data_IF_584303974362
#
_entry.id   IF_584303974362
#
_cell.length_a   1.000
_cell.length_b   1.000
_cell.length_c   1.000
_cell.angle_alpha   90.00
_cell.angle_beta   90.00
_cell.angle_gamma   90.00
#
_symmetry.space_group_name_H-M   'P 1'
#
loop_
_entity.id
_entity.type
_entity.pdbx_description
1 polymer ?
#
# COMPACT_ATOMS: atom_id res chain seq x y z
N UNK A 1 47.92 14.19 19.81
CA UNK A 1 46.35 14.32 19.47
C UNK A 1 46.55 14.25 18.28
N UNK A 2 45.99 13.58 17.39
CA UNK A 2 45.06 13.06 16.23
C UNK A 2 43.54 13.18 16.11
N UNK A 3 42.91 13.87 16.27
CA UNK A 3 41.42 13.47 15.77
C UNK A 3 41.38 12.83 14.24
N UNK A 4 40.76 12.17 13.98
CA UNK A 4 40.36 11.28 12.69
C UNK A 4 38.90 11.42 12.52
N UNK A 5 39.06 12.44 11.70
CA UNK A 5 36.79 12.93 11.20
C UNK A 5 36.64 11.69 11.18
N UNK A 6 35.13 11.75 11.83
CA UNK A 6 34.37 10.76 11.13
C UNK A 6 34.04 10.87 9.42
N UNK A 7 33.93 9.69 8.67
CA UNK A 7 33.47 9.54 7.82
C UNK A 7 32.05 9.79 7.44
N UNK A 8 31.71 10.96 7.70
CA UNK A 8 30.25 11.11 7.18
C UNK A 8 29.33 10.28 6.08
N UNK A 9 28.78 9.01 6.64
CA UNK A 9 27.53 8.14 6.17
C UNK A 9 26.68 9.05 5.20
N UNK A 10 26.24 9.01 4.59
CA UNK A 10 25.91 9.28 3.08
C UNK A 10 24.68 9.37 4.25
N UNK A 11 23.35 10.72 4.26
CA UNK A 11 21.91 10.33 4.54
C UNK A 11 21.31 10.14 3.06
N UNK A 12 20.92 9.25 3.53
CA UNK A 12 19.83 8.17 2.66
C UNK A 12 18.72 9.24 2.73
N UNK A 13 18.25 10.14 2.08
CA UNK A 13 16.89 11.39 1.79
C UNK A 13 16.23 10.07 1.50
N UNK A 14 15.66 9.22 1.42
CA UNK A 14 15.04 8.13 1.72
C UNK A 14 13.23 8.93 1.69
N UNK A 15 12.38 8.81 0.84
CA UNK A 15 10.87 9.76 0.50
C UNK A 15 10.42 8.96 1.02
N UNK A 16 8.69 8.92 2.10
CA UNK A 16 8.17 7.96 2.53
C UNK A 16 6.98 8.71 2.20
N UNK A 17 6.11 7.64 1.15
CA UNK A 17 4.62 8.11 0.90
C UNK A 17 3.50 7.12 2.13
N UNK A 18 2.48 7.83 2.67
CA UNK A 18 2.31 7.48 3.89
C UNK A 18 0.46 7.67 3.09
N UNK A 19 0.09 6.22 2.83
CA UNK A 19 -1.11 5.60 2.23
C UNK A 19 -2.34 5.66 3.92
N UNK A 20 -3.16 5.92 3.90
CA UNK A 20 -4.10 6.20 4.80
C UNK A 20 -3.91 7.16 6.21
N UNK A 21 -3.02 8.27 6.11
CA UNK A 21 -2.61 8.20 6.97
C UNK A 21 -3.35 9.23 8.06
N UNK A 22 -4.69 9.50 7.58
CA UNK A 22 -5.85 10.07 8.22
C UNK A 22 -6.98 8.59 9.15
N UNK A 23 -6.28 7.44 9.21
CA UNK A 23 -6.48 6.36 10.11
C UNK A 23 -5.49 6.67 11.44
N UNK A 24 -6.51 6.01 12.38
CA UNK A 24 -6.13 5.69 13.95
C UNK A 24 -4.48 5.93 14.07
N UNK A 25 -3.48 4.79 13.16
CA UNK A 25 -2.28 4.60 13.47
C UNK A 25 -1.62 5.32 12.38
N UNK A 26 -2.69 5.46 11.16
CA UNK A 26 -1.31 6.63 10.06
C UNK A 26 -1.01 7.75 10.78
N UNK A 27 -1.61 8.90 11.30
CA UNK A 27 -1.64 9.45 12.36
C UNK A 27 -0.25 9.86 12.75
N UNK A 28 -0.15 8.79 13.75
CA UNK A 28 1.00 8.75 14.36
C UNK A 28 2.32 8.74 13.45
N UNK A 29 2.12 7.81 12.61
CA UNK A 29 3.18 7.15 11.66
C UNK A 29 3.70 8.74 10.87
N UNK A 30 2.52 9.15 9.90
CA UNK A 30 3.11 10.74 9.64
C UNK A 30 3.69 11.47 10.35
N UNK A 31 3.32 11.54 12.16
CA UNK A 31 4.20 12.74 12.49
C UNK A 31 5.42 11.98 13.17
N UNK A 32 5.48 10.98 13.16
CA UNK A 32 7.18 10.43 13.42
C UNK A 32 8.09 10.67 12.44
N UNK A 33 7.45 9.87 10.97
CA UNK A 33 7.67 10.80 9.76
C UNK A 33 8.38 11.83 9.19
N UNK A 34 7.72 12.68 10.01
CA UNK A 34 7.79 13.81 9.81
C UNK A 34 8.77 14.52 10.97
N UNK A 35 8.74 13.92 12.33
CA UNK A 35 9.98 14.46 12.89
C UNK A 35 11.04 14.12 13.19
N UNK A 36 11.46 13.17 11.96
CA UNK A 36 12.78 12.15 11.74
C UNK A 36 13.41 13.27 10.33
N UNK A 37 12.65 13.76 10.23
CA UNK A 37 12.99 15.02 8.94
C UNK A 37 12.88 14.59 7.63
N UNK A 38 12.19 13.29 7.57
CA UNK A 38 12.43 13.01 6.34
C UNK A 38 10.95 13.71 5.17
N UNK A 39 11.28 13.48 4.20
CA UNK A 39 10.41 13.95 3.24
C UNK A 39 9.01 13.09 3.17
N UNK A 40 8.09 13.75 3.62
CA UNK A 40 6.40 12.82 3.60
C UNK A 40 6.17 13.39 2.90
N UNK A 41 5.47 12.30 2.45
CA UNK A 41 3.90 12.34 1.27
C UNK A 41 3.00 11.63 1.67
N UNK A 42 1.86 12.31 1.77
CA UNK A 42 0.51 11.88 2.26
C UNK A 42 -0.55 11.72 1.06
N UNK A 43 -0.55 10.06 0.47
CA UNK A 43 -1.72 9.49 -0.52
C UNK A 43 -3.54 10.41 0.15
N UNK A 44 -3.82 11.56 -0.58
CA UNK A 44 -5.10 11.60 -0.56
C UNK A 44 -5.90 10.69 -1.94
N UNK A 45 -7.02 10.08 -1.71
CA UNK A 45 -7.44 9.13 -2.59
C UNK A 45 -8.63 10.18 -3.39
N UNK A 46 -8.71 10.53 -4.20
CA UNK A 46 -9.73 11.56 -5.25
C UNK A 46 -10.88 11.12 -4.96
N UNK A 47 -12.12 10.75 -4.48
CA UNK A 47 -13.76 10.32 -4.93
C UNK A 47 -14.03 9.94 -3.64
N UNK A 48 -15.10 10.48 -3.69
CA UNK A 48 -16.81 10.57 -2.65
C UNK A 48 -17.24 10.07 -1.60
N UNK A 49 -17.06 10.58 -0.06
CA UNK A 49 -17.80 9.58 0.67
C UNK A 49 -17.36 11.18 1.86
N UNK A 50 -18.38 12.19 2.31
CA UNK A 50 -19.08 12.33 3.56
C UNK A 50 -18.47 12.56 4.66
N UNK A 51 -17.38 12.38 5.28
CA UNK A 51 -16.74 12.25 6.38
C UNK A 51 -15.49 13.61 6.41
N UNK A 52 -15.85 14.97 5.75
CA UNK A 52 -14.74 15.61 4.95
C UNK A 52 -14.57 16.42 6.29
N UNK A 53 -15.20 16.53 7.76
CA UNK A 53 -14.41 17.32 8.54
C UNK A 53 -13.66 16.85 9.16
N UNK A 54 -13.49 16.06 9.96
CA UNK A 54 -12.61 14.95 10.83
C UNK A 54 -11.35 15.13 9.51
N UNK A 55 -11.27 14.04 8.37
CA UNK A 55 -10.47 14.04 8.20
C UNK A 55 -9.67 15.53 7.28
N UNK A 56 -10.45 16.21 6.73
CA UNK A 56 -9.35 17.43 6.03
C UNK A 56 -9.01 17.90 7.54
N UNK A 57 -9.26 17.94 8.52
CA UNK A 57 -8.80 18.62 9.67
C UNK A 57 -7.66 17.92 10.11
N UNK A 58 -6.92 16.70 9.97
CA UNK A 58 -5.74 15.85 10.08
C UNK A 58 -4.93 16.40 9.38
N UNK A 59 -5.40 16.06 7.54
CA UNK A 59 -5.25 16.41 6.43
C UNK A 59 -4.23 18.07 6.76
N UNK A 60 -4.91 18.90 6.77
CA UNK A 60 -4.48 20.40 7.01
C UNK A 60 -3.66 20.61 8.38
N UNK A 61 -3.25 19.86 9.35
CA UNK A 61 -2.78 19.38 10.73
C UNK A 61 -1.34 19.25 9.81
N UNK A 62 -1.32 17.84 9.66
CA UNK A 62 -0.25 17.09 8.67
C UNK A 62 0.54 18.26 7.56
N UNK A 63 -0.37 18.64 6.38
CA UNK A 63 0.43 19.49 5.79
C UNK A 63 0.91 21.39 6.74
N UNK A 64 0.68 21.46 7.22
CA UNK A 64 1.34 22.56 8.43
C UNK A 64 2.61 22.13 8.96
N UNK A 65 2.55 20.88 9.30
CA UNK A 65 3.50 20.47 9.89
C UNK A 65 4.46 19.69 8.75
N UNK A 66 4.64 20.10 7.15
CA UNK A 66 5.47 20.03 6.25
C UNK A 66 4.99 18.49 5.51
N UNK A 67 4.10 17.90 5.74
CA UNK A 67 4.34 16.80 4.74
C UNK A 67 3.26 17.07 3.42
N UNK A 68 3.70 16.95 2.46
CA UNK A 68 3.28 17.01 0.74
C UNK A 68 1.69 16.50 0.60
N UNK A 69 1.22 16.72 0.28
CA UNK A 69 -0.54 15.86 0.22
C UNK A 69 -0.50 15.43 -1.50
N UNK A 70 -0.59 14.62 -1.94
CA UNK A 70 -0.73 13.66 -3.16
C UNK A 70 -2.15 13.39 -3.29
N UNK A 71 -2.90 14.25 -4.23
CA UNK A 71 -3.81 13.64 -4.70
C UNK A 71 -4.08 12.76 -5.79
N UNK A 72 -4.27 11.64 -6.01
CA UNK A 72 -4.42 10.65 -6.90
C UNK A 72 -5.72 9.89 -6.81
N UNK A 73 -6.46 9.36 -7.56
CA UNK A 73 -7.09 8.43 -8.25
C UNK A 73 -6.85 7.01 -7.98
N UNK A 74 -7.10 6.15 -7.26
CA UNK A 74 -6.81 4.57 -6.68
C UNK A 74 -7.90 3.93 -7.08
N UNK A 75 -7.74 2.94 -7.88
CA UNK A 75 -9.04 2.22 -8.12
C UNK A 75 -8.78 0.84 -7.45
N UNK A 76 -9.48 -0.41 -8.04
CA UNK A 76 -9.84 -1.35 -6.75
C UNK A 76 -8.91 -2.55 -7.60
N UNK A 77 -7.63 -2.28 -7.01
CA UNK A 77 -6.18 -3.23 -8.16
C UNK A 77 -5.81 -4.06 -6.72
N UNK A 78 -5.35 -3.83 -5.40
CA UNK A 78 -5.70 -4.48 -4.43
C UNK A 78 -5.04 -5.70 -4.40
N UNK A 79 -4.10 -6.21 -4.91
CA UNK A 79 -3.71 -7.63 -5.32
C UNK A 79 -2.39 -7.77 -6.57
N UNK A 80 -2.42 -8.62 -7.43
CA UNK A 80 -1.53 -8.77 -8.16
C UNK A 80 -0.90 -7.57 -8.95
N UNK A 81 -0.06 -7.72 -10.38
CA UNK A 81 -0.12 -6.72 -11.31
C UNK A 81 -0.67 -7.05 -12.72
N UNK A 82 -1.80 -6.96 -12.58
CA UNK A 82 -3.05 -6.99 -13.47
C UNK A 82 -2.22 -7.64 -15.11
N UNK A 83 -1.29 -6.44 -15.52
CA UNK A 83 -0.37 -6.43 -16.91
C UNK A 83 0.43 -7.17 -17.05
N UNK A 84 1.11 -7.51 -15.50
CA UNK A 84 2.13 -8.47 -16.24
C UNK A 84 1.62 -10.18 -15.79
N UNK A 85 0.74 -10.23 -14.65
CA UNK A 85 0.30 -11.27 -14.22
C UNK A 85 -1.17 -12.20 -15.63
N UNK A 86 -0.55 -13.43 -15.78
CA UNK A 86 -1.72 -14.01 -16.48
C UNK A 86 -2.18 -15.44 -15.77
N UNK A 87 -3.36 -15.19 -14.98
CA UNK A 87 -4.07 -16.56 -14.75
C UNK A 87 -5.22 -17.43 -15.50
N UNK A 88 -5.23 -18.70 -15.21
CA UNK A 88 -6.17 -19.04 -16.21
C UNK A 88 -7.46 -18.80 -15.44
N UNK A 89 -8.71 -19.22 -15.92
CA UNK A 89 -10.22 -18.86 -16.37
C UNK A 89 -10.41 -19.49 -14.59
N UNK A 90 -11.08 -18.88 -13.43
CA UNK A 90 -11.89 -17.73 -13.99
C UNK A 90 -10.97 -16.34 -13.65
N UNK A 91 -9.81 -16.79 -13.51
CA UNK A 91 -9.36 -15.60 -12.71
C UNK A 91 -8.74 -14.54 -13.91
N UNK A 92 -8.69 -15.11 -14.88
CA UNK A 92 -8.00 -14.09 -16.53
C UNK A 92 -9.69 -13.23 -16.54
N UNK A 93 -10.63 -13.62 -16.69
CA UNK A 93 -12.25 -12.37 -17.06
C UNK A 93 -11.81 -11.12 -15.91
N UNK A 94 -11.28 -11.57 -14.68
CA UNK A 94 -11.45 -10.41 -13.33
C UNK A 94 -10.17 -9.60 -14.05
N UNK A 95 -9.13 -10.07 -14.14
CA UNK A 95 -7.79 -9.60 -14.79
C UNK A 95 -8.13 -8.71 -16.14
N UNK A 96 -8.64 -9.13 -17.08
CA UNK A 96 -9.32 -8.30 -18.07
C UNK A 96 -10.13 -7.16 -17.63
N UNK A 97 -11.32 -7.04 -16.74
CA UNK A 97 -12.02 -6.25 -16.68
C UNK A 97 -10.96 -5.09 -16.13
N UNK A 98 -10.33 -5.45 -14.87
CA UNK A 98 -9.08 -4.63 -14.33
C UNK A 98 -8.17 -3.74 -15.09
N UNK A 99 -7.91 -4.34 -16.27
CA UNK A 99 -7.12 -3.71 -16.99
C UNK A 99 -8.08 -2.60 -18.25
N UNK A 100 -8.92 -3.05 -18.72
CA UNK A 100 -10.20 -1.82 -18.84
C UNK A 100 -10.10 -0.94 -17.79
N UNK A 101 -10.51 -0.87 -17.03
CA UNK A 101 -10.39 0.26 -16.12
C UNK A 101 -9.23 0.54 -16.20
N UNK A 102 -8.23 0.20 -16.01
CA UNK A 102 -6.84 0.81 -15.97
C UNK A 102 -6.29 1.83 -17.33
N UNK A 103 -6.79 1.19 -19.21
CA UNK A 103 -6.96 2.30 -20.04
C UNK A 103 -8.34 3.30 -19.71
N UNK A 104 -8.87 2.98 -19.52
CA UNK A 104 -10.25 4.56 -19.12
C UNK A 104 -9.66 5.55 -18.39
N UNK A 105 -9.26 5.14 -17.15
CA UNK A 105 -8.19 6.23 -16.02
C UNK A 105 -7.24 6.36 -17.26
N UNK A 106 -6.07 6.01 -17.59
CA UNK A 106 -5.16 6.40 -18.73
C UNK A 106 -5.51 7.31 -19.57
N UNK A 107 -6.51 7.18 -20.18
CA UNK A 107 -6.93 7.71 -21.14
C UNK A 107 -7.86 9.17 -20.71
N UNK A 108 -8.29 9.16 -19.63
CA UNK A 108 -8.79 10.24 -18.82
C UNK A 108 -7.81 11.60 -18.16
N UNK A 109 -6.76 10.57 -18.40
CA UNK A 109 -5.41 11.90 -18.06
C UNK A 109 -5.36 12.13 -16.60
N UNK A 110 -6.40 11.77 -15.83
CA UNK A 110 -6.23 11.97 -13.93
C UNK A 110 -5.03 11.18 -13.41
N UNK A 111 -4.10 11.76 -12.63
CA UNK A 111 -3.53 11.15 -11.99
C UNK A 111 -3.80 10.30 -11.08
N UNK A 112 -3.32 9.04 -11.01
CA UNK A 112 -3.77 7.80 -10.92
C UNK A 112 -2.88 6.68 -10.21
N UNK A 113 -2.86 6.15 -9.20
CA UNK A 113 -1.85 5.30 -8.85
C UNK A 113 -2.56 3.40 -8.62
N UNK A 114 -1.52 2.54 -9.79
CA UNK A 114 -2.20 1.35 -8.71
C UNK A 114 -1.47 0.74 -7.55
N UNK A 115 -2.03 0.18 -6.73
CA UNK A 115 -1.62 -0.46 -5.69
C UNK A 115 -1.79 -1.91 -5.83
N UNK A 116 -0.58 -2.48 -6.64
CA UNK A 116 -0.23 -3.93 -6.73
C UNK A 116 0.56 -4.47 -5.03
N UNK A 117 -0.49 -4.45 -4.18
CA UNK A 117 -0.12 -5.70 -2.79
C UNK A 117 0.15 -7.00 -2.51
N UNK A 118 0.18 -7.40 -3.90
CA UNK A 118 -0.10 -8.71 -3.80
C UNK A 118 -1.34 -9.38 -2.68
N UNK A 119 -0.84 -10.43 -1.84
CA UNK A 119 -1.43 -11.89 -1.08
C UNK A 119 -1.75 -11.20 0.31
N UNK A 120 -2.90 -11.13 0.45
CA UNK A 120 -3.11 -10.64 2.01
C UNK A 120 -2.68 -11.60 3.22
N UNK A 121 -1.99 -11.09 4.38
CA UNK A 121 -1.33 -12.03 5.27
C UNK A 121 -2.51 -13.22 5.98
N UNK A 122 -2.90 -14.07 5.55
CA UNK A 122 -4.07 -14.99 5.65
C UNK A 122 -3.84 -16.48 5.34
N UNK A 123 -3.98 -17.12 5.65
CA UNK A 123 -4.41 -18.40 5.38
C UNK A 123 -4.51 -19.09 3.65
N UNK A 124 -4.47 -19.45 2.78
CA UNK A 124 -4.72 -19.49 1.65
C UNK A 124 -5.21 -20.48 0.91
N UNK A 125 -6.14 -20.46 1.30
CA UNK A 125 -7.92 -21.36 1.36
C UNK A 125 -8.03 -21.07 -0.19
N UNK A 126 -8.15 -22.34 -0.81
CA UNK A 126 -8.26 -21.66 -2.32
C UNK A 126 -9.60 -21.84 -2.72
N UNK A 127 -10.57 -21.76 -1.78
CA UNK A 127 -11.94 -21.78 -1.72
C UNK A 127 -12.45 -20.49 -2.04
N UNK A 128 -12.06 -19.31 -2.59
CA UNK A 128 -12.01 -17.90 -1.77
C UNK A 128 -12.69 -17.53 -0.98
N UNK A 129 -12.43 -18.35 0.27
CA UNK A 129 -13.41 -18.02 1.14
C UNK A 129 -12.78 -16.76 1.92
N UNK A 130 -13.25 -15.79 2.48
CA UNK A 130 -12.71 -14.05 2.96
C UNK A 130 -11.52 -14.47 4.00
N UNK A 131 -10.67 -14.16 3.80
CA UNK A 131 -9.29 -14.20 4.82
C UNK A 131 -9.94 -13.92 6.24
N UNK A 132 -10.48 -13.29 6.62
CA UNK A 132 -11.66 -12.83 8.12
C UNK A 132 -11.98 -13.79 8.32
N UNK A 133 -12.73 -14.98 8.04
CA UNK A 133 -13.70 -15.71 8.05
C UNK A 133 -13.06 -17.06 8.66
N UNK A 134 -12.24 -17.38 8.74
CA UNK A 134 -11.23 -18.87 8.53
C UNK A 134 -9.72 -18.42 9.24
N UNK A 135 -9.68 -19.36 10.09
CA UNK A 135 -8.32 -19.40 11.10
C UNK A 135 -7.44 -20.51 9.96
N UNK A 136 -5.85 -20.84 10.04
CA UNK A 136 -5.43 -21.64 9.74
C UNK A 136 -5.56 -22.93 10.30
N UNK A 137 -5.20 -23.83 9.47
CA UNK A 137 -5.66 -25.78 9.80
C UNK A 137 -4.62 -25.48 11.14
N UNK A 138 -5.16 -26.02 12.02
CA UNK A 138 -4.21 -27.14 13.08
C UNK A 138 -3.60 -28.20 13.33
N UNK A 139 -4.37 -29.08 12.13
CA UNK A 139 -4.28 -30.58 12.25
C UNK A 139 -3.46 -30.61 10.47
N UNK A 140 -3.85 -30.77 10.02
CA UNK A 140 -3.35 -30.62 8.63
C UNK A 140 -2.67 -29.12 7.25
N UNK A 141 -1.70 -29.44 6.72
CA UNK A 141 -1.47 -28.46 5.97
C UNK A 141 -1.80 -28.98 4.41
N UNK A 142 -2.26 -28.40 3.28
CA UNK A 142 -2.56 -28.90 2.13
C UNK A 142 -1.35 -27.77 1.25
N UNK A 143 -0.55 -28.21 0.78
CA UNK A 143 0.98 -27.83 0.07
C UNK A 143 0.58 -27.59 -1.21
N UNK A 144 0.38 -26.05 -2.24
CA UNK A 144 -0.38 -26.48 -3.87
C UNK A 144 1.09 -26.69 -4.05
N UNK A 145 1.41 -27.53 -5.09
CA UNK A 145 2.00 -27.84 -6.14
C UNK A 145 2.87 -28.35 -5.39
N UNK A 146 4.75 -27.87 -5.38
CA UNK A 146 5.90 -28.65 -4.79
C UNK A 146 6.14 -27.64 -3.25
N UNK A 147 5.29 -26.72 -3.21
CA UNK A 147 5.45 -26.06 -2.20
C UNK A 147 6.77 -24.85 -2.09
N UNK A 148 7.43 -24.80 -3.29
CA UNK A 148 8.65 -23.92 -3.48
C UNK A 148 8.63 -22.76 -3.79
N UNK A 149 7.38 -22.47 -4.57
CA UNK A 149 7.12 -20.94 -4.79
C UNK A 149 6.78 -20.38 -4.22
N UNK A 150 7.64 -19.10 -4.18
CA UNK A 150 7.66 -18.41 -3.27
C UNK A 150 6.16 -17.00 -3.02
N UNK A 151 5.26 -17.01 -2.40
CA UNK A 151 4.16 -16.29 -1.93
C UNK A 151 5.24 -14.70 -1.05
N UNK A 152 4.00 -14.03 -1.72
CA UNK A 152 5.13 -12.44 -0.76
C UNK A 152 3.83 -11.70 0.02
N UNK A 153 3.67 -12.13 1.10
CA UNK A 153 2.42 -11.77 2.03
C UNK A 153 3.06 -10.29 2.51
N UNK A 154 2.24 -9.12 2.81
CA UNK A 154 2.47 -8.24 3.15
C UNK A 154 3.18 -8.31 4.60
N UNK A 155 4.00 -7.85 5.32
CA UNK A 155 4.89 -7.22 5.91
C UNK A 155 3.79 -7.29 7.03
N UNK A 156 3.73 -8.53 8.10
CA UNK A 156 2.55 -8.26 9.46
C UNK A 156 2.19 -6.87 10.21
N UNK A 157 2.95 -5.40 9.58
CA UNK A 157 2.29 -4.16 9.82
C UNK A 157 0.78 -4.46 9.24
N UNK A 158 -0.08 -3.38 9.92
CA UNK A 158 -1.28 -3.67 8.99
C UNK A 158 -1.23 -3.09 7.55
N UNK A 159 -1.82 -3.15 6.69
CA UNK A 159 -2.01 -2.30 5.17
C UNK A 159 -0.99 -0.82 5.27
N UNK A 160 -1.30 -0.61 6.28
CA UNK A 160 -0.74 1.21 6.78
C UNK A 160 0.65 0.46 7.10
N UNK A 161 1.42 0.63 6.64
CA UNK A 161 2.81 2.06 6.92
C UNK A 161 4.10 2.17 5.80
N UNK A 162 4.11 3.49 5.19
CA UNK A 162 5.26 3.62 5.05
C UNK A 162 5.96 2.89 3.27
N UNK A 163 5.42 3.54 2.75
CA UNK A 163 5.82 2.98 0.68
C UNK A 163 7.13 4.24 1.07
N UNK A 164 8.37 3.04 1.57
CA UNK A 164 9.74 3.92 0.80
C UNK A 164 10.11 3.74 -0.19
N UNK A 165 10.32 4.42 -0.84
CA UNK A 165 10.79 4.54 -2.55
C UNK A 165 12.21 5.58 -2.87
#
# INVERSE_FOLDING_TARGET
MTVSTCVSTAKNNGRVLIVGATGFIGQFVAEASLHSGRPTYILVRSGFGNNLSTKATTLKALQDKGATLVHRFLPSEFGHDVDRADPVEPGLTMYIEKRKVRRAVEESGVPYTYICCNSIASWPYFDNTHPSEVLPPLDQFQIYGDGTVKGTPPHQSPMLNVINY
#
